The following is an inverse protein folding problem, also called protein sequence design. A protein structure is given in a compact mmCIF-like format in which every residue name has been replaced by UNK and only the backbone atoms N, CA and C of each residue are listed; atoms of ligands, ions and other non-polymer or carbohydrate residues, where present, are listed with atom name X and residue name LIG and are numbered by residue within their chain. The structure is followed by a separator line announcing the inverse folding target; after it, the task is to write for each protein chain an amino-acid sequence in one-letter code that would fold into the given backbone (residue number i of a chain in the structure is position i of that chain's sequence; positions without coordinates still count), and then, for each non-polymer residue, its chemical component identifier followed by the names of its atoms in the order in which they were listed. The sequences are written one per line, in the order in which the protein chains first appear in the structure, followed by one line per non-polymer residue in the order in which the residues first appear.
data_IF_612814274445
#
_entry.id   IF_612814274445
#
_cell.length_a   1.000
_cell.length_b   1.000
_cell.length_c   1.000
_cell.angle_alpha   90.00
_cell.angle_beta   90.00
_cell.angle_gamma   90.00
#
_symmetry.space_group_name_H-M   'P 1'
#
loop_
_entity.id
_entity.type
_entity.pdbx_description
1 polymer ?
#
# COMPACT_ATOMS: atom_id res chain seq x y z
N UNK A 1 -12.39 -14.00 3.20
CA UNK A 1 -12.02 -12.94 3.77
C UNK A 1 -12.60 -12.98 5.00
N UNK A 2 -12.23 -11.89 5.88
CA UNK A 2 -12.72 -11.65 7.10
C UNK A 2 -14.44 -10.97 6.75
N UNK A 3 -14.90 -11.24 7.78
CA UNK A 3 -16.30 -10.75 7.65
C UNK A 3 -15.70 -9.47 7.74
N UNK A 4 -16.70 -8.60 7.08
CA UNK A 4 -16.27 -6.60 7.41
C UNK A 4 -17.24 -6.20 8.40
N UNK A 5 -16.97 -5.31 9.09
CA UNK A 5 -17.51 -5.01 9.96
C UNK A 5 -18.96 -4.00 9.39
N UNK A 6 -20.10 -4.38 9.62
CA UNK A 6 -21.33 -3.71 9.25
C UNK A 6 -21.06 -1.77 9.60
N UNK A 7 -20.29 -1.64 10.15
CA UNK A 7 -19.44 -0.05 10.40
C UNK A 7 -18.53 0.31 9.35
N UNK A 8 -18.11 -0.13 8.86
CA UNK A 8 -17.05 0.18 8.00
C UNK A 8 -17.35 -0.25 6.09
N UNK A 9 -18.55 -0.73 5.89
CA UNK A 9 -19.26 -1.12 4.60
C UNK A 9 -20.60 -0.16 4.72
N UNK A 10 -21.08 0.15 5.68
CA UNK A 10 -22.31 0.83 6.00
C UNK A 10 -21.95 2.69 5.59
N UNK A 11 -22.55 3.16 4.78
CA UNK A 11 -22.49 4.21 3.88
C UNK A 11 -23.06 5.38 5.26
N UNK A 12 -21.61 6.18 5.09
CA UNK A 12 -22.44 7.44 6.08
C UNK A 12 -23.66 8.46 5.66
N UNK A 13 -24.70 9.21 6.16
CA UNK A 13 -25.86 10.01 5.74
C UNK A 13 -25.09 11.23 5.37
N UNK A 14 -25.71 11.96 4.37
CA UNK A 14 -25.36 12.82 4.07
C UNK A 14 -25.69 13.94 5.19
N UNK A 15 -24.78 14.62 5.61
CA UNK A 15 -24.89 16.23 6.16
C UNK A 15 -25.52 16.93 5.60
N UNK A 16 -27.05 17.60 6.03
CA UNK A 16 -27.20 18.66 5.97
C UNK A 16 -26.09 20.05 5.61
N UNK A 17 -25.24 20.13 6.38
CA UNK A 17 -24.68 21.07 6.02
C UNK A 17 -23.42 20.62 6.24
N UNK A 18 -22.46 20.13 5.42
CA UNK A 18 -21.42 19.94 5.12
C UNK A 18 -20.18 20.35 5.30
N UNK A 19 -19.26 20.76 5.71
CA UNK A 19 -17.99 21.77 5.88
C UNK A 19 -17.31 21.80 4.60
N UNK A 20 -17.87 23.09 3.56
CA UNK A 20 -17.48 23.06 2.29
C UNK A 20 -16.02 23.48 1.85
N UNK A 21 -15.30 23.88 2.81
CA UNK A 21 -13.75 23.49 2.75
C UNK A 21 -13.35 21.74 2.61
N UNK A 22 -13.62 21.44 3.21
CA UNK A 22 -13.47 19.40 3.25
C UNK A 22 -13.19 19.11 2.34
N UNK A 23 -14.53 19.15 1.81
CA UNK A 23 -15.48 18.65 0.76
C UNK A 23 -14.18 19.51 -0.88
N UNK A 24 -14.02 20.82 -0.96
CA UNK A 24 -12.96 20.80 -1.88
C UNK A 24 -11.91 20.47 -1.52
N UNK A 25 -11.24 20.40 -0.43
CA UNK A 25 -10.09 19.55 -0.20
C UNK A 25 -10.20 18.19 -0.50
N UNK A 26 -11.24 17.15 -0.40
CA UNK A 26 -11.74 16.07 -0.61
C UNK A 26 -11.10 15.72 -1.99
N UNK A 27 -12.42 16.41 -2.85
CA UNK A 27 -11.95 17.00 -4.48
C UNK A 27 -10.46 16.83 -4.84
N UNK A 28 -9.81 17.77 -3.79
CA UNK A 28 -8.77 18.50 -4.99
C UNK A 28 -7.42 16.70 -4.44
N UNK A 29 -7.33 16.39 -3.64
CA UNK A 29 -6.78 15.64 -3.40
C UNK A 29 -6.72 14.02 -3.71
N UNK A 30 -7.88 13.37 -3.74
CA UNK A 30 -8.71 12.39 -4.65
C UNK A 30 -8.86 12.73 -6.08
N UNK A 31 -8.87 14.10 -6.73
CA UNK A 31 -9.19 14.64 -8.39
C UNK A 31 -7.72 14.40 -9.10
N UNK A 32 -6.76 14.45 -8.29
CA UNK A 32 -5.52 15.04 -9.23
C UNK A 32 -5.08 13.71 -10.54
N UNK A 33 -5.66 12.75 -9.72
CA UNK A 33 -5.15 11.19 -10.75
C UNK A 33 -6.36 11.28 -12.12
N UNK A 34 -6.75 12.37 -12.71
CA UNK A 34 -7.62 12.51 -13.58
C UNK A 34 -9.11 11.68 -13.76
N UNK A 35 -9.04 11.54 -12.56
CA UNK A 35 -10.51 10.71 -12.63
C UNK A 35 -11.86 12.02 -11.68
N UNK A 36 -12.73 11.89 -12.14
CA UNK A 36 -13.80 12.58 -11.78
C UNK A 36 -14.83 12.51 -10.74
N UNK A 37 -14.53 12.42 -9.82
CA UNK A 37 -14.76 12.98 -8.31
C UNK A 37 -15.42 14.09 -8.03
N UNK A 38 -16.80 14.59 -9.15
CA UNK A 38 -17.44 15.58 -9.81
C UNK A 38 -18.17 15.89 -8.43
N UNK A 39 -18.46 14.66 -7.65
CA UNK A 39 -19.94 14.71 -7.00
C UNK A 39 -19.36 13.86 -5.47
N UNK A 40 -18.55 14.36 -5.12
CA UNK A 40 -18.24 13.79 -3.62
C UNK A 40 -19.09 14.65 -2.55
N UNK A 41 -19.79 13.59 -2.06
CA UNK A 41 -20.50 14.44 -0.92
C UNK A 41 -20.07 13.77 0.58
N UNK A 42 -20.94 14.48 1.52
CA UNK A 42 -20.26 14.30 2.85
C UNK A 42 -20.17 12.53 3.36
N UNK A 43 -21.10 12.03 2.43
CA UNK A 43 -21.39 10.66 2.63
C UNK A 43 -20.44 10.06 2.42
N UNK A 44 -19.08 10.73 1.35
CA UNK A 44 -18.04 9.48 1.29
C UNK A 44 -17.07 9.53 1.57
N UNK A 45 -16.11 8.34 2.20
CA UNK A 45 -14.92 8.07 2.70
C UNK A 45 -13.82 9.54 3.14
N UNK A 46 -13.67 9.60 1.50
CA UNK A 46 -12.48 10.37 1.94
C UNK A 46 -12.68 11.83 2.20
N UNK A 47 -14.41 11.86 2.22
CA UNK A 47 -15.29 13.73 2.99
C UNK A 47 -14.69 13.44 4.74
N UNK A 48 -15.54 12.21 5.21
CA UNK A 48 -15.76 12.04 6.93
C UNK A 48 -14.35 12.31 7.32
N UNK A 49 -13.30 11.00 6.93
CA UNK A 49 -11.51 10.99 7.05
C UNK A 49 -11.14 12.37 7.61
N UNK A 50 -11.40 13.12 6.24
CA UNK A 50 -10.79 14.66 6.55
C UNK A 50 -11.95 14.96 7.88
N UNK A 51 -13.05 15.46 7.50
CA UNK A 51 -13.64 15.89 8.00
C UNK A 51 -13.20 15.56 10.17
N UNK A 52 -13.17 14.23 10.45
CA UNK A 52 -12.72 14.03 11.71
C UNK A 52 -11.25 14.82 12.43
N UNK A 53 -10.37 14.53 11.31
CA UNK A 53 -9.22 15.29 11.48
C UNK A 53 -8.70 17.18 11.86
N UNK A 54 -9.15 17.25 10.17
CA UNK A 54 -8.84 18.38 9.63
C UNK A 54 -9.50 19.91 10.06
N UNK A 55 -9.03 20.56 10.41
CA UNK A 55 -9.55 22.18 10.88
C UNK A 55 -9.89 22.26 9.76
N UNK A 56 -10.50 23.85 9.67
CA UNK A 56 -11.28 24.68 8.38
C UNK A 56 -9.86 25.59 8.10
N UNK A 57 -8.79 26.08 9.15
CA UNK A 57 -7.97 26.83 8.69
C UNK A 57 -6.78 25.60 8.34
N UNK A 58 -6.39 24.80 8.51
CA UNK A 58 -5.71 23.78 7.95
C UNK A 58 -5.77 23.71 6.02
N UNK A 59 -7.37 23.46 5.91
CA UNK A 59 -8.34 23.12 4.75
C UNK A 59 -7.74 24.15 3.97
N UNK A 60 -7.80 25.67 4.64
CA UNK A 60 -7.76 26.89 4.16
C UNK A 60 -6.23 26.67 2.90
N UNK A 61 -5.22 26.92 4.10
CA UNK A 61 -3.64 26.26 3.48
C UNK A 61 -3.64 24.96 2.76
N UNK A 62 -4.40 24.47 2.45
CA UNK A 62 -3.84 23.26 1.89
C UNK A 62 -4.19 23.32 0.64
N UNK A 63 -5.64 24.09 0.40
CA UNK A 63 -6.35 24.50 -0.76
C UNK A 63 -5.62 25.67 -1.94
N UNK A 64 -4.89 26.34 -1.13
CA UNK A 64 -4.08 27.15 -2.19
C UNK A 64 -2.62 26.20 -2.66
N UNK A 65 -2.56 25.17 -2.23
CA UNK A 65 -0.99 23.95 -2.75
C UNK A 65 -1.41 23.16 -3.87
N UNK A 66 -0.71 23.60 -4.85
CA UNK A 66 -0.95 21.79 -5.52
C UNK A 66 -0.52 20.89 -5.44
N UNK A 67 -1.06 19.88 -5.32
CA UNK A 67 -1.00 18.22 -4.97
C UNK A 67 0.48 17.83 -5.69
N UNK A 68 1.07 17.10 -4.87
CA UNK A 68 2.83 16.52 -5.32
C UNK A 68 3.73 17.86 -5.92
N UNK A 69 3.50 18.93 -5.26
CA UNK A 69 4.18 20.07 -5.80
C UNK A 69 4.99 20.85 -4.02
N UNK A 70 6.35 20.67 -3.64
CA UNK A 70 6.89 20.79 -3.02
C UNK A 70 7.03 22.57 -2.76
N UNK A 71 6.68 22.99 -1.53
CA UNK A 71 6.88 24.46 -1.41
C UNK A 71 8.17 24.70 -0.20
N UNK A 72 8.86 25.75 -0.22
CA UNK A 72 9.92 26.21 0.90
C UNK A 72 8.84 27.04 1.84
N UNK A 73 9.18 27.18 2.91
CA UNK A 73 8.40 27.97 3.77
C UNK A 73 8.45 29.33 3.27
N UNK A 74 9.35 30.42 3.30
CA UNK A 74 9.34 31.35 2.44
C UNK A 74 7.70 31.37 1.08
N UNK A 75 7.89 30.23 0.06
CA UNK A 75 6.74 30.14 -0.81
C UNK A 75 5.59 30.08 -0.22
N UNK A 76 5.50 28.95 1.16
CA UNK A 76 4.15 29.12 1.31
C UNK A 76 3.63 30.35 2.22
N UNK A 77 4.83 30.57 2.39
CA UNK A 77 4.41 32.70 3.55
C UNK A 77 3.59 33.23 2.23
N UNK A 78 4.07 32.88 0.92
CA UNK A 78 4.21 34.21 -0.15
C UNK A 78 2.63 33.35 -0.47
N UNK A 79 2.32 31.80 -0.89
CA UNK A 79 0.97 31.32 -0.95
C UNK A 79 -0.14 32.12 -0.43
N UNK A 80 0.30 31.61 1.00
CA UNK A 80 -1.19 32.10 1.89
C UNK A 80 -1.08 33.06 2.15
N UNK A 81 -0.16 34.37 1.94
CA UNK A 81 -0.26 36.00 2.43
C UNK A 81 -0.30 35.87 3.86
N UNK A 82 0.47 34.84 4.54
CA UNK A 82 0.54 35.07 5.97
C UNK A 82 1.19 36.41 6.88
N UNK A 83 0.57 36.87 7.82
CA UNK A 83 1.22 38.17 8.02
C UNK A 83 1.73 37.61 9.08
N UNK A 84 1.38 36.55 10.06
CA UNK A 84 2.44 35.79 11.16
C UNK A 84 2.84 34.78 10.71
N UNK A 85 4.11 34.89 10.39
CA UNK A 85 5.04 33.64 9.94
C UNK A 85 5.35 32.26 11.10
N UNK A 86 5.18 32.57 12.41
CA UNK A 86 5.30 31.82 13.48
C UNK A 86 3.79 30.85 13.69
N UNK A 87 2.43 31.79 13.43
CA UNK A 87 1.65 31.04 13.57
C UNK A 87 2.14 30.14 12.21
N UNK A 88 2.06 30.52 11.17
CA UNK A 88 1.85 29.66 10.31
C UNK A 88 2.99 28.45 10.03
N UNK A 89 3.76 28.82 10.82
CA UNK A 89 5.14 27.84 10.65
C UNK A 89 4.39 26.89 11.64
N UNK A 90 3.87 27.09 12.66
CA UNK A 90 2.91 25.94 13.72
C UNK A 90 2.08 25.22 13.11
N UNK A 91 1.27 26.10 12.66
CA UNK A 91 -0.12 24.97 11.71
C UNK A 91 0.42 24.12 10.33
N UNK A 92 2.06 24.56 9.62
CA UNK A 92 2.14 23.48 8.89
C UNK A 92 2.76 22.50 9.62
N UNK A 93 3.52 22.65 11.05
CA UNK A 93 4.16 21.62 11.42
C UNK A 93 2.99 20.04 11.79
N UNK A 94 1.76 21.02 12.90
CA UNK A 94 0.94 20.78 12.94
C UNK A 94 0.06 19.63 11.54
N UNK A 95 -0.22 20.51 10.35
CA UNK A 95 -0.36 19.70 9.45
C UNK A 95 0.58 18.30 9.22
N UNK A 96 1.72 18.82 8.90
CA UNK A 96 2.74 17.98 8.63
C UNK A 96 2.71 16.84 10.11
N UNK A 97 2.79 16.80 11.08
CA UNK A 97 2.31 16.19 11.81
C UNK A 97 1.10 14.82 11.82
N UNK A 98 0.42 15.91 11.77
CA UNK A 98 -1.13 14.62 11.01
C UNK A 98 -1.06 13.71 10.22
N UNK A 99 -0.39 14.58 9.22
CA UNK A 99 -0.12 13.46 7.71
C UNK A 99 -1.07 14.17 6.52
N UNK A 100 -1.62 15.42 6.88
CA UNK A 100 -2.06 16.05 6.19
C UNK A 100 -1.44 17.13 4.64
N UNK A 101 0.18 17.21 5.08
CA UNK A 101 1.58 17.37 4.59
C UNK A 101 2.29 16.23 4.73
N UNK A 102 3.05 16.32 3.71
CA UNK A 102 4.47 15.34 3.69
C UNK A 102 5.80 16.39 3.70
N UNK A 103 6.81 15.98 3.83
CA UNK A 103 7.50 17.29 3.60
C UNK A 103 8.95 16.29 3.02
N UNK A 104 9.79 17.07 2.11
CA UNK A 104 11.33 16.72 1.70
C UNK A 104 12.29 17.61 2.19
N UNK A 105 13.31 17.65 1.71
CA UNK A 105 14.85 18.44 1.88
C UNK A 105 15.26 18.71 0.96
N UNK A 106 14.77 18.09 -0.38
CA UNK A 106 15.22 18.25 -1.58
C UNK A 106 16.70 17.81 -1.70
N UNK A 107 17.25 17.01 -1.03
CA UNK A 107 18.27 16.43 -0.97
C UNK A 107 17.83 14.76 -1.85
N UNK A 108 18.71 14.66 -2.73
CA UNK A 108 18.47 12.99 -3.66
C UNK A 108 19.24 12.07 -2.81
N UNK A 109 19.00 11.85 -1.51
CA UNK A 109 18.86 10.53 -0.60
C UNK A 109 20.86 10.59 -0.13
N UNK A 110 21.41 11.79 -0.32
CA UNK A 110 22.39 12.03 0.42
C UNK A 110 22.79 12.00 1.52
N UNK A 111 22.53 11.91 2.69
CA UNK A 111 21.89 12.66 4.47
C UNK A 111 23.07 12.71 5.36
N UNK A 112 24.18 11.89 4.42
CA UNK A 112 25.28 11.33 5.68
C UNK A 112 25.30 11.59 6.57
N UNK A 113 24.12 11.24 7.41
CA UNK A 113 23.35 11.15 8.74
C UNK A 113 23.20 12.42 9.40
N UNK A 114 22.78 13.64 8.31
CA UNK A 114 22.74 15.08 8.56
C UNK A 114 21.29 14.85 8.86
N UNK A 115 20.48 15.37 10.40
CA UNK A 115 19.54 15.89 10.05
C UNK A 115 19.09 17.23 9.73
N UNK A 116 18.51 17.62 8.42
CA UNK A 116 18.43 19.05 7.72
C UNK A 116 17.86 19.58 8.82
N UNK A 117 18.21 21.25 8.31
CA UNK A 117 17.59 21.92 8.97
C UNK A 117 16.08 21.82 8.98
N UNK A 118 15.28 21.67 9.89
CA UNK A 118 13.52 22.26 9.33
C UNK A 118 13.49 23.81 8.77
N UNK A 119 14.38 24.32 8.24
CA UNK A 119 13.95 25.98 7.62
C UNK A 119 14.70 25.35 5.84
N UNK A 120 14.68 24.32 5.77
CA UNK A 120 14.85 23.60 4.39
C UNK A 120 14.21 22.52 3.96
N UNK A 121 12.84 22.43 4.72
CA UNK A 121 11.92 21.42 4.69
C UNK A 121 10.97 22.37 3.14
N UNK A 122 10.64 21.28 2.75
CA UNK A 122 9.82 21.61 1.54
C UNK A 122 8.30 20.77 1.26
N UNK A 123 7.03 22.05 2.13
CA UNK A 123 5.72 21.18 2.48
C UNK A 123 4.92 20.89 0.98
N UNK A 124 5.00 19.46 1.23
CA UNK A 124 3.80 18.59 -0.22
C UNK A 124 2.70 18.16 -0.18
N UNK A 125 1.69 18.51 -0.49
CA UNK A 125 0.30 18.21 -0.14
C UNK A 125 0.11 17.12 -0.74
N UNK A 126 0.35 16.03 -0.57
CA UNK A 126 -0.18 14.90 -0.93
C UNK A 126 -0.96 14.12 -1.92
N UNK A 127 -0.97 12.91 -2.61
CA UNK A 127 -2.71 12.84 -2.81
C UNK A 127 -3.22 11.85 -1.63
N UNK A 128 -4.29 11.84 -1.58
CA UNK A 128 -5.26 10.86 -0.57
C UNK A 128 -4.84 9.92 -0.23
N UNK A 129 -4.21 9.02 -1.46
CA UNK A 129 -3.96 7.39 -1.43
C UNK A 129 -3.12 7.22 -2.73
N UNK A 130 -1.70 6.35 -2.67
CA UNK A 130 -1.48 6.57 -1.04
C UNK A 130 -0.60 7.86 -0.95
N UNK A 131 -0.52 8.08 0.62
CA UNK A 131 -0.48 9.51 0.95
C UNK A 131 -1.23 10.20 2.34
N UNK A 132 -1.92 10.58 2.24
CA UNK A 132 -2.83 11.25 3.53
C UNK A 132 -3.54 10.28 4.56
N UNK A 133 -4.52 9.48 3.56
CA UNK A 133 -5.29 8.35 4.19
C UNK A 133 -4.24 7.58 5.12
N UNK A 134 -3.28 7.16 4.45
CA UNK A 134 -2.33 6.55 5.47
C UNK A 134 -1.68 6.92 6.25
N UNK A 135 -1.02 8.38 6.15
CA UNK A 135 -0.54 8.96 6.97
C UNK A 135 -0.97 9.55 8.34
N UNK A 136 -2.96 9.54 7.98
CA UNK A 136 -4.16 10.30 9.52
C UNK A 136 -3.99 8.54 10.01
N UNK A 137 -3.56 7.53 9.70
CA UNK A 137 -3.51 6.04 10.58
C UNK A 137 -1.90 5.94 10.69
N UNK A 138 -1.11 6.51 10.37
CA UNK A 138 0.09 6.52 11.11
C UNK A 138 0.41 7.25 12.24
N UNK A 139 0.13 7.06 13.90
CA UNK A 139 0.77 7.48 14.87
C UNK A 139 1.67 6.43 15.83
N UNK A 140 2.48 6.98 16.23
CA UNK A 140 2.93 6.27 17.35
C UNK A 140 3.52 6.42 18.74
N UNK A 141 3.53 5.90 19.53
CA UNK A 141 3.75 6.17 20.50
C UNK A 141 4.50 4.67 21.22
N UNK A 142 6.17 5.01 21.87
CA UNK A 142 6.37 3.72 22.05
C UNK A 142 6.39 3.64 23.86
N UNK A 143 5.96 2.78 24.23
CA UNK A 143 5.85 3.11 25.86
C UNK A 143 7.19 2.40 26.65
N UNK A 144 7.51 2.55 28.33
CA UNK A 144 8.90 1.72 28.95
C UNK A 144 9.27 0.01 28.44
N UNK A 145 7.99 -0.42 28.14
CA UNK A 145 7.83 -1.29 28.51
C UNK A 145 8.52 -2.26 26.73
N UNK A 146 8.28 -1.33 26.13
CA UNK A 146 9.04 -1.22 24.50
C UNK A 146 7.54 -1.31 23.59
N UNK A 147 6.82 -1.79 24.09
CA UNK A 147 5.00 -2.05 23.36
C UNK A 147 4.75 -0.75 22.50
N UNK A 148 4.03 -1.02 21.41
CA UNK A 148 3.32 0.23 20.58
C UNK A 148 1.96 0.57 20.47
N UNK A 149 1.98 1.78 20.47
CA UNK A 149 0.39 2.10 20.68
C UNK A 149 0.30 2.86 19.38
N UNK A 150 -1.63 3.56 19.52
CA UNK A 150 -1.43 4.29 17.78
C UNK A 150 -2.32 5.30 18.64
N UNK A 151 -1.89 6.67 19.35
CA UNK A 151 -2.96 7.41 19.89
C UNK A 151 -4.18 7.98 19.49
N UNK A 152 -3.34 8.25 18.18
CA UNK A 152 -4.36 8.49 17.40
C UNK A 152 -5.98 8.06 16.95
N UNK A 153 -5.52 6.93 16.38
CA UNK A 153 -6.71 5.71 16.23
C UNK A 153 -7.34 5.64 17.50
N UNK A 154 -6.77 5.59 18.87
CA UNK A 154 -7.39 5.00 19.99
C UNK A 154 -8.12 6.75 20.53
N UNK A 155 -7.92 7.33 20.41
CA UNK A 155 -8.83 8.88 19.77
C UNK A 155 -9.84 8.90 19.12
N UNK A 156 -9.60 8.74 17.67
CA UNK A 156 -10.05 8.60 16.35
C UNK A 156 -10.30 7.64 15.75
N UNK A 157 -10.56 6.63 16.39
CA UNK A 157 -11.34 5.45 15.69
C UNK A 157 -12.19 4.93 14.78
N UNK A 158 -12.76 6.18 14.14
CA UNK A 158 -13.15 6.25 12.90
C UNK A 158 -12.89 6.48 11.80
N UNK A 159 -10.97 6.87 11.87
CA UNK A 159 -10.09 7.02 11.01
C UNK A 159 -10.15 5.28 10.84
N UNK A 160 -10.18 4.85 11.18
CA UNK A 160 -9.75 3.21 11.01
C UNK A 160 -11.53 2.42 10.00
N UNK A 161 -12.33 3.06 10.18
CA UNK A 161 -13.40 2.67 9.54
C UNK A 161 -13.44 3.80 8.67
N UNK A 162 -12.94 4.76 7.92
CA UNK A 162 -13.14 5.48 7.06
C UNK A 162 -11.88 5.14 5.73
N UNK A 163 -10.94 4.91 6.37
CA UNK A 163 -9.65 3.81 5.55
C UNK A 163 -10.24 2.35 4.47
N UNK A 164 -10.69 1.54 6.09
CA UNK A 164 -11.37 0.46 5.36
C UNK A 164 -12.89 0.73 4.58
N UNK A 165 -13.46 1.45 4.70
CA UNK A 165 -14.48 1.98 3.77
C UNK A 165 -14.16 2.26 2.11
N UNK A 166 -13.17 3.13 2.20
CA UNK A 166 -12.46 3.22 1.07
C UNK A 166 -12.08 1.81 -0.05
N UNK A 167 -11.45 0.79 0.56
CA UNK A 167 -10.98 -0.34 0.29
C UNK A 167 -12.20 -0.92 -1.20
N UNK A 168 -13.74 -0.65 -0.27
CA UNK A 168 -14.54 -1.26 -1.66
C UNK A 168 -15.08 -0.27 -1.93
N UNK A 169 -15.49 1.26 -1.74
CA UNK A 169 -16.27 1.70 -2.77
C UNK A 169 -15.76 2.86 -4.20
N UNK A 170 -14.66 3.37 -4.19
CA UNK A 170 -13.87 4.06 -4.87
C UNK A 170 -13.23 3.31 -6.09
N UNK A 171 -13.05 2.10 -5.88
CA UNK A 171 -11.67 1.97 -6.41
C UNK A 171 -11.97 1.25 -7.68
N UNK A 172 -13.29 0.33 -7.64
CA UNK A 172 -14.33 -0.44 -8.70
C UNK A 172 -14.30 0.35 -10.63
N UNK A 173 -14.46 1.90 -9.90
CA UNK A 173 -14.67 2.47 -11.35
C UNK A 173 -13.15 2.99 -12.04
N UNK A 174 -12.04 3.29 -10.93
CA UNK A 174 -11.17 3.59 -11.38
C UNK A 174 -9.95 2.84 -11.39
N UNK A 175 -9.86 1.84 -11.15
CA UNK A 175 -9.23 0.81 -11.67
C UNK A 175 -9.62 -0.43 -13.05
N UNK A 176 -10.95 -0.30 -13.44
CA UNK A 176 -11.54 -0.45 -14.79
C UNK A 176 -10.77 0.37 -15.98
N UNK A 177 -10.73 1.53 -15.14
CA UNK A 177 -10.16 2.88 -16.58
C UNK A 177 -8.86 2.74 -16.96
N UNK A 178 -7.62 1.64 -15.77
CA UNK A 178 -6.09 2.01 -16.57
C UNK A 178 -6.21 0.71 -16.97
N UNK A 179 -5.11 0.69 -18.38
CA UNK A 179 -4.73 0.11 -19.03
C UNK A 179 -4.16 -1.42 -18.44
N UNK A 180 -4.27 -2.53 -18.88
CA UNK A 180 -3.48 -4.13 -18.57
C UNK A 180 -1.90 -3.58 -19.35
N UNK A 181 -0.76 -3.93 -18.19
CA UNK A 181 0.46 -3.68 -18.66
C UNK A 181 1.35 -2.98 -17.76
N UNK A 182 2.64 -3.36 -17.90
CA UNK A 182 3.67 -3.00 -16.55
C UNK A 182 3.80 -2.93 -15.64
N UNK A 183 4.60 -2.26 -14.57
CA UNK A 183 4.09 -1.95 -13.23
C UNK A 183 2.86 -1.42 -12.56
N UNK A 184 2.15 -1.91 -11.39
CA UNK A 184 1.08 -1.10 -10.81
C UNK A 184 1.13 -0.09 -10.92
N UNK A 185 0.07 1.12 -10.97
CA UNK A 185 0.21 2.14 -11.01
C UNK A 185 0.20 3.15 -9.31
N UNK A 186 0.35 2.43 -9.09
CA UNK A 186 0.83 2.76 -7.02
C UNK A 186 1.70 2.05 -6.50
N UNK A 187 1.78 0.82 -6.45
CA UNK A 187 2.70 -0.17 -5.88
C UNK A 187 3.15 -1.15 -7.21
N UNK A 188 4.41 -1.55 -7.09
CA UNK A 188 4.56 -2.81 -7.92
C UNK A 188 5.57 -3.47 -6.93
N UNK A 189 4.92 -5.11 -6.88
CA UNK A 189 5.22 -5.95 -6.23
C UNK A 189 6.68 -6.56 -6.89
N UNK A 190 7.19 -6.59 -5.74
CA UNK A 190 8.63 -7.15 -5.72
C UNK A 190 9.03 -8.59 -4.95
N UNK A 191 8.92 -9.52 -5.96
CA UNK A 191 9.39 -10.91 -5.69
C UNK A 191 10.40 -10.78 -3.98
N UNK A 192 10.43 -11.90 -3.81
CA UNK A 192 11.60 -12.33 -2.91
C UNK A 192 12.70 -13.11 -3.30
N UNK A 193 13.62 -12.33 -3.42
CA UNK A 193 15.22 -12.33 -4.08
C UNK A 193 15.41 -13.80 -4.59
N UNK A 194 15.54 -14.27 -3.98
CA UNK A 194 16.10 -16.08 -3.45
C UNK A 194 14.83 -16.68 -4.37
N UNK A 195 13.91 -16.35 -4.97
CA UNK A 195 12.92 -16.91 -5.93
C UNK A 195 13.11 -16.17 -7.25
N UNK A 196 13.92 -15.51 -7.59
CA UNK A 196 14.11 -14.76 -8.98
C UNK A 196 15.12 -15.63 -9.65
N UNK A 197 14.95 -16.14 -10.31
CA UNK A 197 16.12 -17.30 -10.94
C UNK A 197 16.32 -16.45 -12.38
N UNK A 198 17.41 -15.90 -12.20
CA UNK A 198 17.95 -15.37 -13.43
C UNK A 198 18.18 -15.67 -14.50
N UNK A 199 17.69 -15.85 -15.67
CA UNK A 199 18.10 -16.63 -16.94
C UNK A 199 18.05 -15.25 -17.40
N UNK A 200 17.81 -14.44 -17.25
CA UNK A 200 18.05 -12.83 -17.91
C UNK A 200 18.40 -11.60 -16.76
N UNK A 201 19.55 -10.85 -17.13
CA UNK A 201 19.86 -9.67 -16.20
C UNK A 201 18.44 -8.99 -15.70
N UNK A 202 17.96 -9.25 -14.64
CA UNK A 202 17.20 -8.79 -13.89
C UNK A 202 17.74 -7.41 -13.51
N UNK A 203 16.97 -6.17 -13.41
CA UNK A 203 17.33 -4.96 -13.18
C UNK A 203 17.31 -4.71 -11.45
N UNK A 204 18.25 -3.87 -10.86
CA UNK A 204 18.91 -4.05 -9.83
C UNK A 204 17.63 -3.39 -9.16
N UNK A 205 17.12 -2.47 -9.57
CA UNK A 205 15.46 -2.06 -9.43
C UNK A 205 14.63 -2.81 -8.94
N UNK A 206 14.66 -4.22 -9.03
CA UNK A 206 13.57 -5.42 -8.76
C UNK A 206 14.16 -6.26 -7.43
N UNK A 207 15.57 -5.92 -7.18
CA UNK A 207 15.51 -5.93 -5.77
C UNK A 207 15.63 -4.86 -4.64
N UNK A 208 15.08 -5.95 -3.42
CA UNK A 208 14.71 -4.78 -2.23
C UNK A 208 16.02 -4.68 -1.45
N UNK A 209 17.15 -5.75 -1.45
CA UNK A 209 18.43 -4.82 -0.89
C UNK A 209 19.54 -4.18 -1.77
N UNK A 210 19.52 -4.09 -2.97
CA UNK A 210 19.13 -2.67 -4.32
C UNK A 210 18.50 -1.46 -3.32
N UNK A 211 17.51 -1.63 -3.10
CA UNK A 211 17.04 0.23 -2.33
C UNK A 211 16.93 0.18 -1.37
N UNK A 212 17.66 -0.60 -0.38
CA UNK A 212 17.83 -0.66 0.93
C UNK A 212 19.20 -0.31 0.92
N UNK A 213 19.97 -0.70 0.21
CA UNK A 213 21.26 0.05 0.01
C UNK A 213 21.59 1.46 -0.29
N UNK A 214 20.63 1.64 -1.91
CA UNK A 214 20.69 2.88 -1.97
C UNK A 214 20.03 3.86 -1.11
N UNK A 215 19.71 3.46 0.44
CA UNK A 215 18.90 4.81 1.03
C UNK A 215 19.69 4.21 2.41
N UNK A 216 20.19 3.29 2.66
CA UNK A 216 20.90 2.77 3.37
C UNK A 216 21.59 4.39 4.90
N UNK A 217 21.47 5.11 4.73
CA UNK A 217 21.42 5.93 5.71
C UNK A 217 20.09 6.88 6.21
N UNK A 218 18.82 6.50 5.69
CA UNK A 218 17.72 7.09 5.83
C UNK A 218 16.77 5.62 5.86
N UNK A 219 16.80 5.07 6.39
CA UNK A 219 15.84 4.05 6.74
C UNK A 219 14.85 4.19 8.49
N UNK A 220 13.35 4.55 7.85
CA UNK A 220 12.80 4.07 9.20
C UNK A 220 11.88 3.06 8.53
N UNK A 221 10.96 2.61 10.36
CA UNK A 221 9.90 1.65 10.19
C UNK A 221 8.83 1.93 10.77
N UNK A 222 7.94 2.30 10.04
CA UNK A 222 6.78 2.81 10.88
C UNK A 222 5.30 1.69 10.96
N UNK A 223 4.45 1.96 11.49
CA UNK A 223 3.02 1.40 11.42
C UNK A 223 2.43 0.84 10.05
N UNK A 224 1.92 -0.13 9.51
CA UNK A 224 1.05 -0.72 8.78
C UNK A 224 -0.27 0.30 8.27
N UNK A 225 -0.75 1.27 8.16
CA UNK A 225 -2.23 1.53 8.41
C UNK A 225 -3.12 0.61 7.58
N UNK A 226 -3.29 -0.40 6.55
CA UNK A 226 -3.92 -1.14 6.78
C UNK A 226 -4.16 -2.13 7.59
N UNK A 227 -2.92 -2.53 8.24
CA UNK A 227 -3.44 -3.22 9.99
C UNK A 227 -3.49 -2.71 11.05
N UNK A 228 -3.42 -1.40 11.12
CA UNK A 228 -3.82 -0.12 12.30
C UNK A 228 -5.42 0.22 12.01
N UNK A 229 -6.17 0.09 10.77
CA UNK A 229 -7.48 0.11 10.77
C UNK A 229 -8.14 -1.37 10.80
N UNK A 230 -7.91 -2.24 10.44
CA UNK A 230 -8.16 -3.55 10.53
C UNK A 230 -8.17 -4.07 12.05
N UNK A 231 -7.41 -3.83 12.49
CA UNK A 231 -6.80 -3.77 14.15
C UNK A 231 -8.35 -3.17 15.01
N UNK A 232 -8.34 -1.29 14.73
CA UNK A 232 -9.18 -0.87 15.37
C UNK A 232 -11.04 -1.46 15.42
N UNK A 233 -10.37 -1.80 14.04
CA UNK A 233 -11.97 -2.31 13.30
C UNK A 233 -12.58 -4.06 14.65
N UNK A 234 -11.67 -4.66 15.05
CA UNK A 234 -11.39 -5.73 15.68
C UNK A 234 -11.56 -6.92 14.75
N UNK A 235 -11.20 -6.36 13.61
CA UNK A 235 -11.61 -7.61 11.89
C UNK A 235 -10.00 -8.32 12.11
N UNK A 236 -9.79 -9.03 12.23
CA UNK A 236 -9.01 -10.47 12.35
C UNK A 236 -7.71 -10.19 11.58
N UNK A 237 -6.93 -9.17 12.61
CA UNK A 237 -6.06 -9.12 11.75
C UNK A 237 -4.75 -10.26 12.98
N UNK A 238 -4.17 -11.10 12.67
CA UNK A 238 -3.60 -12.22 13.72
C UNK A 238 -2.08 -11.61 13.47
N UNK A 239 -2.06 -10.77 13.51
CA UNK A 239 -0.55 -10.42 13.30
C UNK A 239 -0.36 -8.53 13.86
N UNK A 240 1.08 -8.09 14.30
CA UNK A 240 0.82 -6.89 14.69
C UNK A 240 0.64 -5.66 13.46
N UNK A 241 0.52 -4.29 13.92
CA UNK A 241 0.13 -3.49 13.17
C UNK A 241 1.23 -2.60 12.84
N UNK A 242 2.61 -2.83 14.22
CA UNK A 242 3.85 -2.40 13.71
C UNK A 242 4.82 -2.87 13.40
N UNK A 243 5.79 -1.77 12.54
CA UNK A 243 7.17 -2.52 12.11
C UNK A 243 7.04 -3.27 10.97
N UNK A 244 6.62 -2.54 9.89
CA UNK A 244 5.99 -3.40 8.31
C UNK A 244 6.08 -2.44 7.37
N UNK A 245 5.91 -1.31 7.36
CA UNK A 245 6.25 -0.07 6.39
C UNK A 245 7.43 0.20 6.74
N UNK A 246 8.14 0.36 5.36
CA UNK A 246 9.48 0.88 5.88
C UNK A 246 9.73 1.89 4.84
N UNK A 247 10.12 3.03 5.45
CA UNK A 247 10.23 4.44 5.02
C UNK A 247 11.26 4.67 4.43
N UNK A 248 11.73 5.39 3.07
CA UNK A 248 13.68 5.41 2.98
C UNK A 248 13.22 6.98 2.58
N UNK A 249 14.57 7.34 2.03
CA UNK A 249 14.84 8.67 2.41
C UNK A 249 14.40 9.84 2.94
N UNK A 250 14.30 10.67 2.11
CA UNK A 250 13.40 11.75 2.93
C UNK A 250 12.39 11.99 3.85
N UNK A 251 11.31 10.68 3.17
CA UNK A 251 10.24 9.76 3.83
C UNK A 251 10.35 9.05 5.11
N UNK A 252 11.75 8.82 4.81
CA UNK A 252 11.96 8.30 6.70
C UNK A 252 12.32 9.51 7.18
N UNK A 253 13.32 9.98 7.16
CA UNK A 253 13.06 11.35 7.86
C UNK A 253 11.81 12.21 8.60
N UNK A 254 10.66 11.97 7.37
CA UNK A 254 9.77 12.88 8.05
C UNK A 254 8.85 11.97 9.22
N UNK A 255 8.87 10.53 8.87
CA UNK A 255 8.24 9.63 9.76
C UNK A 255 8.47 9.49 10.84
N UNK A 256 9.97 9.86 11.05
CA UNK A 256 10.71 9.80 12.08
C UNK A 256 10.26 10.85 12.99
N UNK A 257 10.67 12.17 12.09
CA UNK A 257 10.33 13.83 12.41
C UNK A 257 8.65 13.56 12.88
N UNK A 258 8.20 13.35 12.88
CA UNK A 258 6.51 13.29 13.21
C UNK A 258 6.11 12.32 13.76
N UNK A 259 6.57 11.58 14.52
CA UNK A 259 7.08 10.64 15.31
C UNK A 259 5.84 9.03 15.02
N UNK A 260 5.62 8.74 13.52
CA UNK A 260 5.31 8.15 12.78
C UNK A 260 5.81 6.43 12.46
N UNK A 261 7.44 6.67 12.81
CA UNK A 261 7.86 5.82 12.82
C UNK A 261 9.35 5.97 13.64
N UNK A 262 9.88 4.80 13.58
CA UNK A 262 11.61 4.07 14.36
C UNK A 262 12.51 4.29 13.32
N UNK A 263 13.72 5.11 12.81
CA UNK A 263 14.98 5.10 12.42
C UNK A 263 15.55 3.49 12.91
N UNK A 264 16.24 2.67 11.67
CA UNK A 264 16.52 1.75 11.47
C UNK A 264 17.85 1.30 10.45
N UNK A 265 18.55 0.72 10.97
CA UNK A 265 19.70 0.39 9.59
C UNK A 265 19.07 -0.91 8.65
N UNK A 266 20.26 -0.86 7.93
CA UNK A 266 19.91 -1.86 6.90
C UNK A 266 19.96 -3.60 7.22
N UNK A 267 20.76 -3.62 8.07
CA UNK A 267 20.46 -4.88 8.85
C UNK A 267 19.24 -5.28 9.36
N UNK A 268 18.61 -4.71 10.21
CA UNK A 268 17.19 -4.28 10.65
C UNK A 268 16.26 -4.06 9.64
N UNK A 269 16.10 -3.89 8.91
CA UNK A 269 15.58 -3.94 7.57
C UNK A 269 15.06 -4.77 6.76
N UNK A 270 16.64 -5.70 6.62
CA UNK A 270 16.75 -7.31 6.17
C UNK A 270 15.84 -7.97 7.23
N UNK A 271 16.30 -8.27 8.15
CA UNK A 271 15.58 -8.90 9.35
C UNK A 271 14.29 -8.73 9.24
N UNK A 272 13.69 -7.33 8.63
CA UNK A 272 12.16 -7.29 8.96
C UNK A 272 11.50 -7.82 7.43
N UNK A 273 12.21 -7.55 6.30
CA UNK A 273 12.02 -8.65 4.98
C UNK A 273 11.90 -9.89 5.13
N UNK A 274 13.09 -10.47 6.05
CA UNK A 274 12.79 -11.85 6.14
C UNK A 274 11.67 -12.38 6.81
N UNK A 275 11.36 -11.53 7.70
CA UNK A 275 10.35 -12.10 9.27
C UNK A 275 9.09 -11.75 8.40
N UNK A 276 9.18 -11.26 6.99
CA UNK A 276 7.76 -10.70 6.44
C UNK A 276 7.56 -12.09 5.70
N UNK A 277 9.03 -12.39 4.35
CA UNK A 277 8.82 -13.48 3.65
C UNK A 277 8.41 -14.72 4.49
N UNK A 278 8.83 -14.88 5.94
CA UNK A 278 8.46 -16.16 6.75
C UNK A 278 7.06 -16.55 7.05
N UNK A 279 6.42 -15.05 7.05
CA UNK A 279 4.88 -15.34 7.48
C UNK A 279 4.43 -14.91 5.92
N UNK A 280 4.50 -14.86 4.96
CA UNK A 280 4.05 -15.26 3.54
C UNK A 280 3.39 -13.34 3.11
N UNK A 281 4.37 -12.76 3.47
CA UNK A 281 3.83 -11.42 3.35
C UNK A 281 4.47 -10.98 1.82
N UNK A 282 3.47 -9.97 0.87
CA UNK A 282 4.14 -9.57 -0.39
C UNK A 282 4.56 -8.14 -0.22
N UNK A 283 6.08 -8.48 -0.78
CA UNK A 283 6.87 -6.56 -0.75
C UNK A 283 6.14 -6.20 -1.93
N UNK A 284 6.15 -4.88 -1.76
CA UNK A 284 5.61 -3.74 -2.65
C UNK A 284 6.82 -2.39 -2.74
N UNK A 285 6.95 -2.21 -3.04
CA UNK A 285 7.30 -0.44 -3.40
C UNK A 285 7.05 0.37 -4.06
N UNK A 286 6.61 1.53 -3.75
CA UNK A 286 6.21 2.80 -4.46
C UNK A 286 6.65 3.02 -5.61
N UNK A 287 5.69 3.25 -6.27
CA UNK A 287 5.60 3.55 -8.06
C UNK A 287 4.82 4.83 -8.52
N UNK A 288 5.01 6.10 -7.69
CA UNK A 288 4.66 7.17 -7.86
C UNK A 288 5.70 8.22 -7.95
N UNK A 289 6.77 7.91 -7.70
CA UNK A 289 8.03 9.17 -7.39
C UNK A 289 8.88 9.23 -8.54
N UNK A 290 8.62 8.60 -9.51
CA UNK A 290 9.34 8.90 -11.28
C UNK A 290 10.63 8.02 -11.08
N UNK A 291 11.41 7.75 -12.49
CA UNK A 291 12.38 6.76 -12.46
C UNK A 291 13.55 6.87 -11.40
N UNK A 292 13.83 5.65 -11.05
CA UNK A 292 14.71 4.90 -9.71
C UNK A 292 14.84 5.93 -8.79
N UNK A 293 13.28 6.07 -8.01
CA UNK A 293 13.24 6.76 -7.14
C UNK A 293 11.67 5.71 -6.41
N UNK A 294 11.81 5.56 -4.67
CA UNK A 294 10.59 5.12 -4.43
C UNK A 294 10.74 5.69 -2.49
N UNK A 295 9.78 5.96 -2.06
CA UNK A 295 9.93 6.66 -0.96
C UNK A 295 9.90 5.62 0.10
N UNK A 296 9.03 4.13 0.25
CA UNK A 296 8.50 2.99 1.02
C UNK A 296 8.76 1.54 0.16
N UNK A 297 8.79 0.63 1.02
CA UNK A 297 8.51 -0.58 0.77
C UNK A 297 7.37 -1.61 1.65
N UNK A 298 6.65 -1.64 1.51
CA UNK A 298 5.36 -2.33 2.18
C UNK A 298 5.87 -3.79 2.57
N UNK A 299 5.18 -4.59 3.27
CA UNK A 299 5.31 -5.52 3.70
C UNK A 299 3.72 -6.15 3.69
N UNK A 300 3.08 -6.58 2.98
CA UNK A 300 1.68 -6.94 2.73
C UNK A 300 1.06 -7.78 3.21
N UNK A 301 0.25 -8.07 4.14
CA UNK A 301 -0.64 -9.22 3.86
C UNK A 301 -1.76 -9.27 2.80
N UNK A 302 -1.89 -9.86 2.37
CA UNK A 302 -3.17 -10.07 1.96
C UNK A 302 -4.03 -9.79 1.71
N UNK A 303 -4.94 -10.30 3.04
CA UNK A 303 -5.66 -9.94 3.52
C UNK A 303 -6.04 -9.16 4.42
N UNK A 304 -5.42 -8.37 4.22
CA UNK A 304 -5.27 -6.93 4.92
C UNK A 304 -5.05 -5.70 4.09
N UNK A 305 -3.89 -5.87 3.00
CA UNK A 305 -3.54 -4.71 2.52
C UNK A 305 -4.32 -4.17 1.81
N UNK A 306 -4.61 -2.73 1.58
CA UNK A 306 -5.60 -1.98 1.00
C UNK A 306 -5.54 -2.15 -0.61
N UNK A 307 -4.07 -2.15 -1.21
CA UNK A 307 -4.06 -2.16 -2.84
C UNK A 307 -4.11 -3.78 -3.25
N UNK A 308 -3.68 -4.65 -2.09
CA UNK A 308 -3.77 -6.01 -2.75
C UNK A 308 -5.39 -6.49 -2.48
N UNK A 309 -6.13 -5.86 -1.54
CA UNK A 309 -7.68 -6.33 -1.52
C UNK A 309 -8.22 -5.86 -2.34
N UNK A 310 -8.29 -4.59 -3.37
CA UNK A 310 -8.76 -4.14 -3.97
C UNK A 310 -8.16 -4.48 -5.72
N UNK A 311 -7.23 -4.89 -5.72
CA UNK A 311 -6.92 -5.40 -7.16
C UNK A 311 -7.42 -6.80 -7.04
N UNK A 312 -7.62 -8.19 -5.62
CA UNK A 312 -8.12 -9.28 -6.05
C UNK A 312 -9.70 -8.54 -6.24
N UNK A 313 -10.55 -8.09 -5.27
CA UNK A 313 -11.85 -7.37 -4.89
C UNK A 313 -12.04 -7.04 -6.75
N UNK A 314 -11.95 -6.08 -7.28
CA UNK A 314 -12.36 -5.81 -8.37
C UNK A 314 -11.75 -6.34 -9.39
N UNK A 315 -10.40 -7.49 -9.87
CA UNK A 315 -10.03 -7.98 -10.80
C UNK A 315 -9.30 -7.25 -11.55
N UNK A 316 -8.90 -6.15 -10.80
CA UNK A 316 -7.57 -4.96 -11.43
C UNK A 316 -6.08 -4.70 -10.97
N UNK A 317 -5.21 -6.06 -11.69
CA UNK A 317 -4.00 -6.07 -11.03
C UNK A 317 -3.66 -4.69 -11.22
N UNK A 318 -3.73 -3.60 -11.88
CA UNK A 318 -3.18 -2.68 -12.09
C UNK A 318 -3.00 -1.32 -10.71
N UNK A 319 -3.25 -1.90 -9.75
CA UNK A 319 -3.07 -0.68 -8.09
C UNK A 319 -2.18 -1.61 -7.66
N UNK A 320 -1.64 -3.02 -7.93
CA UNK A 320 -0.24 -3.82 -7.29
C UNK A 320 -0.18 -4.99 -8.37
N UNK A 321 1.27 -4.81 -9.15
CA UNK A 321 1.62 -5.60 -10.14
C UNK A 321 2.94 -6.20 -9.97
N UNK A 322 3.41 -7.23 -10.29
CA UNK A 322 4.63 -7.60 -10.44
C UNK A 322 5.03 -8.05 -11.65
N UNK A 323 6.30 -7.80 -12.51
CA UNK A 323 6.96 -8.29 -13.77
C UNK A 323 7.28 -9.67 -13.71
N UNK A 324 7.13 -9.77 -12.67
CA UNK A 324 7.47 -11.59 -12.68
C UNK A 324 5.78 -12.81 -12.81
N UNK A 325 6.27 -13.37 -13.40
CA UNK A 325 5.23 -14.70 -12.97
C UNK A 325 6.11 -15.95 -12.18
N UNK A 326 5.38 -16.69 -11.35
CA UNK A 326 5.56 -17.53 -10.80
C UNK A 326 5.12 -19.52 -11.70
N UNK A 327 5.95 -19.84 -11.59
CA UNK A 327 5.93 -21.14 -12.30
C UNK A 327 6.40 -22.05 -11.42
N UNK A 328 5.66 -23.81 -11.35
CA UNK A 328 5.51 -24.82 -10.93
C UNK A 328 7.00 -25.16 -12.13
N UNK A 329 7.82 -25.92 -11.60
CA UNK A 329 8.70 -27.06 -12.21
C UNK A 329 8.13 -28.66 -11.84
N UNK A 330 6.96 -29.07 -13.58
CA UNK A 330 6.89 -30.03 -13.10
C UNK A 330 6.70 -31.20 -13.07
N UNK A 331 8.30 -31.28 -13.30
CA UNK A 331 9.04 -32.68 -13.13
C UNK A 331 9.56 -32.23 -11.72
N UNK A 332 9.76 -31.60 -11.02
CA UNK A 332 9.95 -31.62 -8.99
C UNK A 332 8.85 -31.57 -8.43
N UNK A 333 7.64 -31.41 -9.38
CA UNK A 333 6.54 -31.49 -8.58
C UNK A 333 5.65 -32.70 -8.01
N UNK A 334 5.84 -33.20 -6.74
CA UNK A 334 4.86 -33.98 -6.29
C UNK A 334 3.85 -34.13 -5.59
N UNK A 335 3.18 -33.01 -6.63
CA UNK A 335 1.45 -32.65 -6.40
C UNK A 335 0.77 -32.93 -5.34
N UNK A 336 1.91 -32.56 -4.08
CA UNK A 336 1.55 -32.67 -2.32
C UNK A 336 0.58 -31.75 -1.88
N UNK A 337 0.05 -30.63 -2.82
CA UNK A 337 -0.92 -29.46 -2.43
C UNK A 337 -0.27 -28.62 -1.46
N UNK A 338 0.83 -28.71 -0.29
CA UNK A 338 1.22 -27.61 0.33
C UNK A 338 1.36 -26.06 -0.57
N UNK A 339 1.73 -26.10 -1.37
CA UNK A 339 1.43 -24.76 -2.46
C UNK A 339 0.12 -23.98 -2.17
N UNK A 340 -0.83 -24.82 -2.53
CA UNK A 340 -2.09 -24.35 -2.54
C UNK A 340 -2.76 -24.16 -1.22
N UNK A 341 -2.19 -24.92 0.00
CA UNK A 341 -2.74 -24.47 1.45
C UNK A 341 -2.13 -23.10 1.69
N UNK A 342 -0.78 -22.79 1.28
CA UNK A 342 -0.01 -21.71 1.80
C UNK A 342 0.01 -20.42 0.94
N UNK A 343 -1.18 -20.77 -0.17
CA UNK A 343 -1.00 -19.40 -1.28
C UNK A 343 -1.92 -18.62 -0.58
N UNK A 344 -1.46 -17.51 -0.28
CA UNK A 344 -2.37 -16.28 0.45
C UNK A 344 -3.88 -15.90 -0.41
N UNK A 345 -2.99 -15.88 -2.05
CA UNK A 345 -3.66 -15.28 -2.79
C UNK A 345 -4.73 -16.46 -3.45
N UNK A 346 -4.67 -17.41 -2.75
CA UNK A 346 -5.78 -18.61 -3.31
C UNK A 346 -5.86 -18.93 -5.17
N UNK A 347 -4.76 -18.54 -5.37
CA UNK A 347 -4.31 -18.45 -6.88
C UNK A 347 -3.42 -19.85 -7.86
N UNK A 348 -2.85 -20.45 -6.63
CA UNK A 348 -2.18 -21.49 -6.64
C UNK A 348 -3.21 -23.00 -6.56
N UNK A 349 -4.02 -23.80 -7.83
CA UNK A 349 -4.50 -24.91 -8.09
C UNK A 349 -4.12 -26.29 -7.95
N UNK A 350 -4.80 -27.20 -7.30
CA UNK A 350 -4.33 -28.41 -8.13
C UNK A 350 -5.41 -29.14 -8.66
N UNK A 351 -4.88 -29.22 -10.10
CA UNK A 351 -5.79 -29.32 -10.97
C UNK A 351 -6.02 -30.93 -10.64
N UNK A 352 -7.64 -31.32 -10.42
CA UNK A 352 -8.40 -32.66 -9.95
C UNK A 352 -7.62 -33.80 -10.94
N UNK A 353 -6.97 -34.64 -10.89
CA UNK A 353 -6.38 -36.01 -11.13
C UNK A 353 -5.38 -35.51 -12.08
N UNK A 354 -4.29 -34.67 -11.91
CA UNK A 354 -3.16 -34.07 -12.79
C UNK A 354 -3.12 -35.27 -13.63
N UNK A 355 -2.67 -36.78 -13.34
CA UNK A 355 -2.76 -37.77 -13.70
C UNK A 355 -3.41 -39.01 -13.55
N UNK A 356 -3.71 -39.56 -14.88
CA UNK A 356 -3.99 -41.03 -14.62
C UNK A 356 -2.99 -42.13 -14.78
N UNK A 357 -2.79 -43.42 -14.65
CA UNK A 357 -2.09 -44.34 -15.42
C UNK A 357 -1.72 -44.28 -16.72
N UNK A 358 -3.23 -44.02 -17.49
CA UNK A 358 -2.84 -43.71 -19.13
C UNK A 358 -2.66 -42.10 -19.46
N UNK A 359 -1.74 -41.33 -18.70
CA UNK A 359 -1.70 -39.89 -18.87
C UNK A 359 -2.17 -38.64 -18.19
N UNK A 360 -2.02 -37.28 -18.42
CA UNK A 360 -2.58 -36.21 -17.54
C UNK A 360 -3.61 -36.64 -18.31
N UNK A 361 -4.67 -35.84 -17.24
CA UNK A 361 -6.28 -35.85 -17.32
C UNK A 361 -6.19 -34.23 -18.12
N UNK A 362 -7.23 -34.41 -19.35
CA UNK A 362 -7.78 -33.09 -19.93
C UNK A 362 -8.97 -32.60 -19.43
N UNK A 363 -8.88 -31.97 -19.11
CA UNK A 363 -10.67 -31.47 -18.47
C UNK A 363 -11.10 -31.02 -19.96
N UNK A 364 -12.59 -31.10 -20.10
CA UNK A 364 -13.33 -29.80 -21.11
C UNK A 364 -13.32 -28.52 -20.82
N UNK A 365 -12.99 -27.29 -21.42
CA UNK A 365 -12.89 -25.95 -21.49
C UNK A 365 -14.28 -25.67 -21.11
N UNK A 366 -15.27 -25.98 -20.80
CA UNK A 366 -16.20 -26.05 -20.59
C UNK A 366 -16.60 -25.87 -18.99
N UNK A 367 -15.75 -27.42 -18.38
CA UNK A 367 -15.76 -27.18 -16.91
C UNK A 367 -15.52 -26.76 -15.97
N UNK A 368 -14.27 -25.95 -16.35
CA UNK A 368 -13.60 -24.78 -15.44
C UNK A 368 -14.11 -23.64 -14.87
N UNK A 369 -15.09 -22.90 -16.09
CA UNK A 369 -15.99 -21.95 -15.78
C UNK A 369 -16.66 -22.73 -14.83
N UNK A 370 -17.61 -23.27 -14.51
CA UNK A 370 -18.59 -24.15 -14.03
C UNK A 370 -18.16 -23.98 -12.50
N UNK A 371 -16.90 -25.00 -12.43
CA UNK A 371 -16.24 -25.53 -11.17
C UNK A 371 -15.82 -23.79 -10.48
N UNK A 372 -15.23 -22.32 -11.04
CA UNK A 372 -15.19 -20.97 -10.79
C UNK A 372 -16.30 -20.38 -10.90
N UNK A 373 -17.54 -21.13 -10.84
CA UNK A 373 -18.86 -20.13 -10.63
C UNK A 373 -19.23 -18.92 -12.07
N UNK A 374 -18.36 -19.48 -12.77
CA UNK A 374 -18.63 -18.52 -14.24
C UNK A 374 -19.42 -19.09 -15.50
N UNK A 375 -19.91 -18.38 -16.20
CA UNK A 375 -20.97 -19.12 -17.33
C UNK A 375 -19.39 -19.12 -18.53
N UNK A 376 -20.23 -19.90 -19.51
CA UNK A 376 -19.39 -20.73 -20.54
C UNK A 376 -18.93 -19.54 -21.32
N UNK A 377 -19.81 -18.32 -21.23
CA UNK A 377 -19.80 -17.02 -22.05
C UNK A 377 -18.60 -16.17 -21.46
N UNK A 378 -18.01 -16.70 -21.03
CA UNK A 378 -16.83 -16.01 -20.15
C UNK A 378 -15.36 -16.57 -20.47
N UNK A 379 -15.69 -17.75 -20.60
CA UNK A 379 -14.31 -18.06 -20.33
C UNK A 379 -13.61 -17.95 -21.77
N UNK A 380 -12.62 -17.09 -21.86
CA UNK A 380 -11.33 -16.96 -23.00
C UNK A 380 -9.97 -17.61 -22.45
N UNK A 381 -9.07 -17.31 -23.30
CA UNK A 381 -7.65 -17.79 -23.23
C UNK A 381 -6.99 -16.19 -22.65
N UNK A 382 -7.52 -14.95 -22.56
CA UNK A 382 -7.28 -14.03 -21.78
C UNK A 382 -7.22 -14.13 -20.45
N UNK A 383 -8.92 -14.65 -20.31
CA UNK A 383 -8.96 -14.69 -19.21
C UNK A 383 -7.95 -15.44 -18.20
N UNK A 384 -7.86 -16.64 -18.94
CA UNK A 384 -7.15 -17.71 -18.00
C UNK A 384 -5.62 -16.49 -17.32
N UNK A 385 -5.30 -16.37 -18.50
CA UNK A 385 -3.96 -15.21 -17.99
C UNK A 385 -4.40 -14.15 -17.38
N UNK A 386 -5.37 -13.19 -17.27
CA UNK A 386 -5.74 -12.57 -16.13
C UNK A 386 -6.28 -12.88 -14.83
N UNK A 387 -6.62 -14.25 -14.56
CA UNK A 387 -6.76 -14.82 -13.67
C UNK A 387 -5.64 -15.56 -12.75
N UNK A 388 -4.42 -15.62 -13.50
CA UNK A 388 -2.38 -15.68 -13.15
C UNK A 388 -2.37 -14.86 -12.80
N UNK A 389 -2.53 -13.69 -13.06
CA UNK A 389 -2.08 -12.40 -12.35
C UNK A 389 -2.10 -12.45 -11.32
N UNK A 390 -3.12 -13.25 -10.40
CA UNK A 390 -3.40 -12.90 -8.66
C UNK A 390 -1.94 -14.04 -7.82
N UNK A 391 -1.65 -15.22 -9.02
CA UNK A 391 -0.77 -15.79 -8.34
C UNK A 391 0.55 -15.19 -8.45
N UNK A 392 1.08 -14.41 -9.34
CA UNK A 392 2.35 -13.52 -9.76
C UNK A 392 2.67 -12.39 -8.83
N UNK A 393 1.30 -11.95 -8.60
CA UNK A 393 1.62 -10.48 -7.92
C UNK A 393 1.85 -10.65 -6.63
N UNK A 394 1.60 -12.20 -5.87
CA UNK A 394 2.47 -12.22 -4.36
C UNK A 394 3.73 -12.21 -3.86
N UNK A 395 4.54 -12.98 -5.38
CA UNK A 395 6.07 -13.25 -5.37
C UNK A 395 6.42 -14.26 -3.89
N UNK A 396 5.34 -15.25 -3.53
CA UNK A 396 5.71 -15.40 -1.71
C UNK A 396 6.17 -16.54 -2.04
N UNK A 397 7.65 -16.22 -1.03
CA UNK A 397 8.30 -17.25 -0.26
C UNK A 397 7.73 -18.39 -0.19
N UNK A 398 6.52 -18.33 0.97
CA UNK A 398 5.94 -19.59 1.32
C UNK A 398 5.93 -20.49 0.27
N UNK A 399 5.42 -20.25 -0.61
CA UNK A 399 5.41 -21.45 -1.90
C UNK A 399 6.69 -22.18 -2.13
N UNK A 400 7.11 -21.00 -1.93
CA UNK A 400 8.89 -22.03 -1.91
C UNK A 400 9.17 -22.74 -0.61
N UNK A 401 8.65 -22.08 0.58
CA UNK A 401 9.71 -22.95 1.71
C UNK A 401 9.09 -23.88 2.20
N UNK A 402 7.14 -24.11 1.80
CA UNK A 402 6.21 -24.99 2.20
C UNK A 402 6.63 -26.09 1.53
N UNK A 403 7.52 -26.45 0.28
CA UNK A 403 7.80 -27.61 -0.71
C UNK A 403 7.92 -28.24 -0.07
N UNK A 404 7.90 -29.31 0.43
CA UNK A 404 8.91 -30.20 0.59
C UNK A 404 9.86 -31.17 -0.50
N UNK A 405 9.44 -30.82 -1.64
CA UNK A 405 10.77 -31.11 -3.02
C UNK A 405 11.67 -30.02 -2.81
N UNK A 406 11.40 -29.26 -2.58
CA UNK A 406 12.41 -28.01 -2.37
C UNK A 406 12.29 -27.07 -3.92
N UNK A 407 11.01 -27.02 -4.48
CA UNK A 407 10.26 -26.84 -6.27
C UNK A 407 10.79 -25.31 -6.23
N UNK A 408 11.60 -25.07 -6.96
CA UNK A 408 12.16 -23.77 -7.71
C UNK A 408 11.20 -23.26 -7.70
N UNK A 409 9.49 -22.33 -7.23
CA UNK A 409 8.93 -21.47 -7.85
C UNK A 409 9.71 -20.61 -9.17
N UNK A 410 9.62 -20.79 -9.93
CA UNK A 410 10.25 -19.63 -10.87
C UNK A 410 9.70 -18.73 -10.52
N UNK A 411 10.19 -17.28 -10.71
CA UNK A 411 9.62 -15.83 -10.58
C UNK A 411 10.09 -15.28 -12.71
#
# INVERSE_FOLDING_TARGET
MPELSKEAITPHKDEKNPRKKILKLGKLITGDGGFPFSKMTSADAPYWGLAEIVSDEMADVALKMKVRTPYTFSEMVQLTKADDEEKLQKLLDEMSQLGLLEYDYGYHYDHNGRTAPKSERRYILPMFVPGSAELFNMDQKIHEDGSLSNPRLEEHPALGAFFERMTYVPLKGKTQLIPPGGAGLGMHVIPVEKAIEAHNTSMDIEHLSYWLKKYEDSIAVGQCSCRSSMAVLKEGVADDAYNWCIGVGDFANYLVETGKGTPIDYEEAMRILQKAEDNGFVHQITNIDGENKIFGICNCNVNVCYALRSSQLFNTPNMSRSAYTAKVDPIKCVACGKCVEYCPAGAVKLGQKLCTKDGPVQYPKHELPTILGWGEDKYDENYRDSNRINCYDTGTAPCKTACPAHIAVQG
#
